data_IF_296142955551
#
_entry.id   IF_296142955551
#
_cell.length_a   1.000
_cell.length_b   1.000
_cell.length_c   1.000
_cell.angle_alpha   90.00
_cell.angle_beta   90.00
_cell.angle_gamma   90.00
#
_symmetry.space_group_name_H-M   'P 1'
#
loop_
_entity.id
_entity.type
_entity.pdbx_description
1 polymer ?
#
# COMPACT_ATOMS: atom_id res chain seq x y z
N UNK A 1 -31.71 17.47 4.26
CA UNK A 1 -31.04 18.35 5.65
C UNK A 1 -29.73 18.89 4.94
N UNK A 2 -29.79 20.34 5.22
CA UNK A 2 -28.77 21.04 4.75
C UNK A 2 -27.62 20.11 5.33
N UNK A 3 -26.53 19.57 4.90
CA UNK A 3 -25.11 19.48 5.10
C UNK A 3 -24.80 20.90 5.65
N UNK A 4 -24.79 21.39 6.95
CA UNK A 4 -23.60 22.22 7.52
C UNK A 4 -22.83 22.18 7.26
N UNK A 5 -22.44 24.08 6.47
CA UNK A 5 -21.24 24.08 6.33
C UNK A 5 -19.93 23.60 7.08
N UNK A 6 -20.24 23.63 8.35
CA UNK A 6 -19.43 22.89 9.16
C UNK A 6 -18.69 21.27 9.35
N UNK A 7 -19.40 20.76 8.63
CA UNK A 7 -19.68 19.32 8.41
C UNK A 7 -18.95 18.64 7.68
N UNK A 8 -18.53 19.97 6.15
CA UNK A 8 -18.63 19.20 4.54
C UNK A 8 -17.17 18.75 4.91
N UNK A 9 -15.89 19.83 5.78
CA UNK A 9 -15.23 19.46 5.22
C UNK A 9 -14.17 18.29 6.31
N UNK A 10 -14.85 17.87 7.72
CA UNK A 10 -15.31 17.14 8.37
C UNK A 10 -15.10 15.73 7.71
N UNK A 11 -16.04 16.06 7.05
CA UNK A 11 -16.68 14.63 6.65
C UNK A 11 -15.94 14.06 5.33
N UNK A 12 -15.18 15.24 4.23
CA UNK A 12 -14.62 15.01 3.31
C UNK A 12 -13.08 14.03 4.13
N UNK A 13 -12.71 15.32 5.05
CA UNK A 13 -11.46 14.36 5.69
C UNK A 13 -11.82 13.15 6.38
N UNK A 14 -12.76 12.81 6.78
CA UNK A 14 -12.66 11.50 7.26
C UNK A 14 -13.16 10.69 6.41
N UNK A 15 -14.07 10.87 5.20
CA UNK A 15 -13.69 9.89 3.99
C UNK A 15 -12.45 9.62 3.39
N UNK A 16 -11.52 10.92 3.05
CA UNK A 16 -10.79 10.32 2.53
C UNK A 16 -9.41 9.00 3.22
N UNK A 17 -9.75 9.79 5.31
CA UNK A 17 -8.82 9.02 5.63
C UNK A 17 -9.44 7.40 5.58
N UNK A 18 -10.66 7.07 5.77
CA UNK A 18 -11.52 5.94 5.82
C UNK A 18 -10.55 4.66 4.67
N UNK A 19 -10.87 5.35 3.27
CA UNK A 19 -10.59 5.20 2.11
C UNK A 19 -8.64 5.11 2.09
N UNK A 20 -8.31 5.90 2.27
CA UNK A 20 -6.56 5.40 2.66
C UNK A 20 -6.29 4.55 3.29
N UNK A 21 -7.29 3.99 4.99
CA UNK A 21 -7.16 3.41 5.21
C UNK A 21 -6.87 1.79 4.77
N UNK A 22 -8.30 1.56 3.66
CA UNK A 22 -8.88 0.47 3.34
C UNK A 22 -7.97 0.37 2.33
N UNK A 23 -7.28 1.10 1.55
CA UNK A 23 -6.02 0.88 0.74
C UNK A 23 -5.19 -0.08 1.56
N UNK A 24 -4.36 1.00 2.74
CA UNK A 24 -3.29 0.11 3.70
C UNK A 24 -3.79 -1.10 4.07
N UNK A 25 -5.07 -1.25 4.29
CA UNK A 25 -5.65 -2.53 5.02
C UNK A 25 -5.37 -4.24 4.27
N UNK A 26 -5.43 -3.21 2.46
CA UNK A 26 -5.80 -4.43 1.73
C UNK A 26 -4.55 -4.78 1.41
N UNK A 27 -3.39 -3.48 0.93
CA UNK A 27 -1.89 -3.46 0.70
C UNK A 27 -1.46 -4.65 2.01
N UNK A 28 -1.34 -4.77 3.37
CA UNK A 28 -0.28 -4.88 4.42
C UNK A 28 -1.50 -6.44 4.83
N UNK A 29 -3.11 -6.55 4.32
CA UNK A 29 -3.50 -8.06 4.41
C UNK A 29 -3.05 -9.16 3.92
N UNK A 30 -2.47 -8.20 2.28
CA UNK A 30 -2.19 -9.08 1.58
C UNK A 30 -0.46 -9.50 1.44
N UNK A 31 -0.18 -8.83 2.60
CA UNK A 31 1.45 -9.86 3.06
C UNK A 31 0.67 -10.57 4.06
N UNK A 32 1.81 -11.71 4.12
CA UNK A 32 1.88 -12.64 4.98
C UNK A 32 1.24 -12.80 5.87
N UNK A 33 0.02 -13.41 6.36
CA UNK A 33 -1.36 -13.11 7.15
C UNK A 33 -1.11 -14.16 8.75
N UNK A 34 0.56 -14.92 8.30
CA UNK A 34 1.13 -15.81 9.86
C UNK A 34 1.91 -15.01 10.48
N UNK A 35 2.30 -13.67 9.90
CA UNK A 35 2.85 -12.94 11.20
C UNK A 35 2.16 -12.09 12.11
N UNK A 36 2.09 -12.42 13.41
CA UNK A 36 1.72 -11.55 14.85
C UNK A 36 1.77 -10.56 14.32
N UNK A 37 2.86 -9.84 13.97
CA UNK A 37 2.92 -8.41 14.09
C UNK A 37 2.06 -7.30 12.89
N UNK A 38 2.26 -8.23 12.01
CA UNK A 38 1.07 -8.21 10.68
C UNK A 38 -0.48 -7.72 11.28
N UNK A 39 -0.96 -8.72 12.16
CA UNK A 39 -2.42 -8.99 12.52
C UNK A 39 -2.66 -8.19 13.43
N UNK A 40 -1.63 -7.80 14.94
CA UNK A 40 -1.53 -6.62 15.73
C UNK A 40 -1.86 -5.33 14.95
N UNK A 41 -1.40 -4.56 13.73
CA UNK A 41 -1.28 -3.31 13.04
C UNK A 41 -2.50 -3.63 12.05
N UNK A 42 -2.77 -4.76 12.02
CA UNK A 42 -4.63 -4.95 10.87
C UNK A 42 -5.67 -4.96 11.76
N UNK A 43 -5.15 -5.07 13.41
CA UNK A 43 -6.41 -4.72 14.38
C UNK A 43 -6.28 -2.98 14.62
N UNK A 44 -5.23 -2.35 14.66
CA UNK A 44 -5.14 -1.06 15.11
C UNK A 44 -5.91 -0.54 13.63
N UNK A 45 -5.65 -1.08 12.45
CA UNK A 45 -6.55 0.02 11.62
C UNK A 45 -7.54 -0.30 11.04
N UNK A 46 -8.25 -1.23 11.22
CA UNK A 46 -9.84 -1.42 11.69
C UNK A 46 -10.17 -0.89 12.74
N UNK A 47 -10.18 -1.17 13.58
CA UNK A 47 -10.51 0.28 14.90
C UNK A 47 -10.48 0.98 14.49
N UNK A 48 -9.03 2.03 13.42
CA UNK A 48 -9.77 3.35 13.02
C UNK A 48 -10.31 3.37 11.94
N UNK A 49 -10.80 2.28 11.30
CA UNK A 49 -11.57 1.89 10.11
C UNK A 49 -12.86 2.38 10.57
N UNK A 50 -13.00 1.45 11.34
CA UNK A 50 -14.33 1.48 12.33
C UNK A 50 -14.82 3.19 13.25
N UNK A 51 -14.07 3.26 13.88
CA UNK A 51 -13.96 4.71 14.32
C UNK A 51 -14.78 5.47 12.97
N UNK A 52 -13.80 5.65 12.29
CA UNK A 52 -13.79 6.68 11.09
C UNK A 52 -15.57 6.65 10.31
N UNK A 53 -16.17 5.24 9.96
CA UNK A 53 -17.10 4.90 9.62
C UNK A 53 -18.33 5.17 10.19
N UNK A 54 -17.96 5.03 11.09
CA UNK A 54 -19.25 4.82 12.39
C UNK A 54 -19.81 6.54 12.85
N UNK A 55 -18.11 7.17 12.88
CA UNK A 55 -18.23 8.68 13.21
C UNK A 55 -18.93 9.19 12.00
N UNK A 56 -18.82 8.85 10.38
CA UNK A 56 -19.40 9.71 9.10
C UNK A 56 -20.83 9.29 8.86
N UNK A 57 -21.39 7.77 9.47
CA UNK A 57 -22.49 7.41 9.97
C UNK A 57 -23.15 8.17 10.83
N UNK A 58 -22.90 8.54 11.97
CA UNK A 58 -23.30 9.19 13.31
C UNK A 58 -23.78 10.76 12.63
N UNK A 59 -22.92 11.51 11.62
CA UNK A 59 -23.57 12.49 11.23
C UNK A 59 -24.57 12.12 9.96
N UNK A 60 -24.45 11.51 9.11
CA UNK A 60 -25.46 11.56 8.00
C UNK A 60 -26.74 10.92 8.52
N UNK A 61 -26.38 10.23 9.87
CA UNK A 61 -27.65 9.47 10.12
C UNK A 61 -28.37 9.98 11.18
N UNK A 62 -27.57 10.67 12.45
CA UNK A 62 -27.83 10.65 13.66
C UNK A 62 -28.23 9.82 14.58
N UNK A 63 -27.54 8.41 13.92
CA UNK A 63 -28.40 7.15 15.05
C UNK A 63 -27.51 7.17 16.00
N UNK A 64 -27.85 7.18 17.41
CA UNK A 64 -27.03 7.24 18.55
C UNK A 64 -26.12 5.82 18.83
N UNK A 65 -26.36 4.71 17.88
CA UNK A 65 -26.11 3.49 17.60
C UNK A 65 -24.60 3.17 16.96
N UNK A 66 -24.15 4.69 16.01
CA UNK A 66 -22.96 5.01 15.36
C UNK A 66 -22.15 5.49 16.51
N UNK A 67 -22.60 6.81 17.39
CA UNK A 67 -22.11 7.06 18.23
C UNK A 67 -21.61 6.70 19.63
N UNK A 68 -22.07 5.71 20.02
CA UNK A 68 -21.85 4.47 20.89
C UNK A 68 -20.72 3.94 20.47
N UNK A 69 -20.62 3.15 19.02
CA UNK A 69 -20.16 2.59 18.09
C UNK A 69 -18.32 3.26 18.09
N UNK A 70 -18.53 5.12 18.19
CA UNK A 70 -17.68 5.81 17.78
C UNK A 70 -17.02 6.05 18.79
N UNK A 71 -17.30 6.66 20.52
CA UNK A 71 -16.79 5.97 21.59
C UNK A 71 -16.36 4.22 22.27
N UNK A 72 -16.50 3.45 21.75
CA UNK A 72 -16.26 2.01 22.21
C UNK A 72 -14.96 2.02 21.04
N UNK A 73 -14.65 2.60 19.79
CA UNK A 73 -13.35 2.04 18.50
C UNK A 73 -12.64 3.51 19.39
N UNK A 74 -12.81 4.76 19.93
CA UNK A 74 -12.22 5.49 20.42
C UNK A 74 -11.34 5.31 21.77
N UNK A 75 -12.46 4.13 22.56
CA UNK A 75 -11.45 3.76 23.86
C UNK A 75 -10.67 2.28 23.46
N UNK A 76 -10.80 1.47 22.29
CA UNK A 76 -9.72 0.56 21.52
C UNK A 76 -8.86 1.30 21.38
N UNK A 77 -8.48 2.69 20.67
CA UNK A 77 -7.28 2.97 19.93
C UNK A 77 -5.95 3.15 21.10
N UNK A 78 -5.72 3.60 22.62
CA UNK A 78 -4.88 3.33 23.55
C UNK A 78 -4.25 2.08 23.28
N UNK A 79 -5.28 0.82 23.31
CA UNK A 79 -5.06 -0.86 23.28
C UNK A 79 -4.66 -0.62 22.01
N UNK A 80 -4.89 -1.15 20.78
CA UNK A 80 -4.81 -1.22 19.88
C UNK A 80 -2.82 -0.89 19.63
N UNK A 81 -3.14 0.45 19.53
CA UNK A 81 -1.39 0.94 19.76
C UNK A 81 -0.98 0.40 20.83
N UNK A 82 -0.73 -0.14 21.73
CA UNK A 82 0.09 -0.71 23.22
C UNK A 82 0.26 -2.10 22.42
N UNK A 83 -0.43 -2.88 21.62
CA UNK A 83 -0.35 -4.34 21.10
C UNK A 83 0.30 -4.15 20.08
N UNK A 84 0.57 -3.04 19.24
CA UNK A 84 1.26 -2.65 18.52
C UNK A 84 2.57 -2.88 18.81
N UNK A 85 2.87 -1.74 19.47
CA UNK A 85 4.22 -1.35 20.27
C UNK A 85 5.13 -2.77 20.92
N UNK A 86 4.02 -3.34 21.61
CA UNK A 86 4.80 -4.56 21.80
C UNK A 86 5.41 -5.58 21.15
N UNK A 87 4.07 -5.76 20.08
CA UNK A 87 4.75 -6.52 18.86
C UNK A 87 6.28 -5.88 18.12
N UNK A 88 6.39 -4.31 17.98
CA UNK A 88 7.73 -3.82 17.29
C UNK A 88 8.89 -3.12 18.28
N UNK A 89 8.66 -3.65 20.16
CA UNK A 89 9.61 -3.39 20.79
C UNK A 89 10.40 -4.71 20.81
N UNK A 90 9.58 -5.81 20.59
CA UNK A 90 9.57 -7.36 21.33
C UNK A 90 9.40 -7.10 22.73
N UNK A 91 9.06 -6.40 23.10
CA UNK A 91 9.27 -6.32 24.69
C UNK A 91 7.76 -6.23 24.97
N UNK A 92 7.11 -6.44 26.51
CA UNK A 92 6.12 -6.73 27.37
C UNK A 92 6.34 -5.76 27.74
N UNK A 93 4.83 -4.58 28.04
CA UNK A 93 5.15 -3.50 28.57
C UNK A 93 4.64 -3.36 29.86
N UNK A 94 5.10 -2.67 30.20
CA UNK A 94 4.83 -2.56 32.06
C UNK A 94 3.29 -3.09 32.51
N UNK A 95 2.61 -3.64 33.18
CA UNK A 95 1.91 -4.34 33.35
C UNK A 95 0.61 -2.90 34.34
N UNK A 96 1.16 -1.62 34.28
CA UNK A 96 0.24 -0.82 34.79
C UNK A 96 -0.13 -0.35 33.30
N UNK A 97 0.36 -0.38 32.14
CA UNK A 97 -0.20 0.04 31.04
C UNK A 97 -0.79 -0.55 30.54
N UNK A 98 -0.59 -2.12 30.35
CA UNK A 98 -1.44 -2.79 29.98
C UNK A 98 -3.42 -2.43 30.82
N UNK A 99 -3.16 -2.77 32.07
CA UNK A 99 -4.37 -2.33 33.19
C UNK A 99 -4.51 -0.96 32.44
N UNK A 100 -4.10 0.24 32.45
CA UNK A 100 -4.81 1.26 31.91
C UNK A 100 -5.29 1.02 30.78
N UNK A 101 -4.68 0.35 29.56
CA UNK A 101 -5.29 0.51 28.34
C UNK A 101 -6.42 -0.23 27.97
N UNK A 102 -6.58 -1.87 28.60
CA UNK A 102 -7.28 -2.18 29.06
C UNK A 102 -8.80 -2.06 29.71
N UNK A 103 -8.63 -1.40 31.23
CA UNK A 103 -9.38 -0.90 31.88
C UNK A 103 -10.42 0.22 31.71
N UNK A 104 -9.41 1.15 30.30
CA UNK A 104 -9.75 2.08 30.38
C UNK A 104 -10.84 1.73 28.65
N UNK A 105 -10.81 0.65 28.08
CA UNK A 105 -11.08 0.16 26.70
C UNK A 105 -12.45 -0.13 27.29
N UNK A 106 -13.13 -1.00 28.60
CA UNK A 106 -13.88 -1.53 29.45
C UNK A 106 -14.91 -0.24 29.56
N UNK A 107 -13.78 0.68 30.56
CA UNK A 107 -14.60 1.87 31.00
C UNK A 107 -15.67 2.51 30.05
N UNK A 108 -14.93 2.85 28.43
CA UNK A 108 -15.81 3.54 27.48
C UNK A 108 -16.73 2.77 27.18
N UNK A 109 -16.62 1.18 26.75
CA UNK A 109 -17.72 0.34 26.62
C UNK A 109 -18.80 0.80 27.52
N UNK A 110 -18.39 1.05 28.72
CA UNK A 110 -19.45 0.80 29.45
C UNK A 110 -20.41 2.38 29.72
N UNK A 111 -19.28 3.32 29.23
CA UNK A 111 -19.79 4.82 29.44
C UNK A 111 -20.17 5.08 28.41
N UNK A 112 -20.23 4.20 26.90
CA UNK A 112 -20.91 4.17 25.90
C UNK A 112 -22.08 4.25 25.75
N UNK A 113 -22.70 3.34 26.88
CA UNK A 113 -24.19 2.85 26.88
C UNK A 113 -24.81 3.81 28.26
N UNK A 114 -23.99 4.79 28.42
CA UNK A 114 -24.85 5.46 29.14
C UNK A 114 -25.53 7.31 28.66
N UNK A 115 -27.18 7.26 28.68
CA UNK A 115 -27.18 8.08 27.84
C UNK A 115 -26.39 9.89 27.98
N UNK A 116 -25.95 10.88 27.27
CA UNK A 116 -25.39 11.97 27.19
C UNK A 116 -25.53 13.13 28.15
N UNK A 117 -27.33 12.55 28.58
CA UNK A 117 -27.71 14.10 29.67
C UNK A 117 -26.93 14.02 30.76
N UNK A 118 -26.42 13.02 30.94
CA UNK A 118 -25.46 12.07 32.68
C UNK A 118 -24.65 12.38 33.08
N UNK A 119 -23.74 12.35 31.56
CA UNK A 119 -22.45 11.87 31.06
C UNK A 119 -21.65 13.23 30.40
N UNK A 120 -22.11 13.83 29.64
CA UNK A 120 -21.58 14.87 28.89
C UNK A 120 -21.62 16.38 29.57
N UNK A 121 -20.35 17.08 29.62
CA UNK A 121 -19.25 16.91 28.85
C UNK A 121 -18.34 16.23 29.62
N UNK A 122 -18.25 15.52 30.33
CA UNK A 122 -17.03 14.73 31.43
C UNK A 122 -16.71 13.55 30.38
N UNK A 123 -17.50 12.80 29.71
CA UNK A 123 -17.35 11.33 28.91
C UNK A 123 -16.30 11.51 27.95
N UNK A 124 -16.36 13.29 27.33
CA UNK A 124 -15.36 13.52 26.24
C UNK A 124 -13.98 14.27 26.76
N UNK A 125 -13.76 14.75 27.46
CA UNK A 125 -12.76 15.30 28.43
C UNK A 125 -11.92 13.84 28.90
N UNK A 126 -12.55 13.27 29.43
CA UNK A 126 -11.69 12.00 30.12
C UNK A 126 -11.80 10.79 28.75
N UNK A 127 -12.12 11.29 27.99
CA UNK A 127 -11.64 9.96 26.64
C UNK A 127 -10.97 10.63 25.80
N UNK A 128 -10.74 11.94 25.89
CA UNK A 128 -9.27 12.84 25.51
C UNK A 128 -8.23 12.70 26.21
N UNK A 129 -8.34 12.83 27.74
CA UNK A 129 -7.04 12.66 28.74
C UNK A 129 -6.98 10.95 28.41
N UNK A 130 -7.65 10.20 28.68
CA UNK A 130 -7.34 8.91 28.27
C UNK A 130 -6.48 8.19 26.60
N UNK A 131 -7.03 8.71 25.98
CA UNK A 131 -6.15 8.82 24.68
C UNK A 131 -4.67 9.22 24.70
N UNK A 132 -4.86 10.61 24.61
CA UNK A 132 -3.71 11.43 25.00
C UNK A 132 -2.58 10.84 25.89
N UNK A 133 -2.96 10.40 27.28
CA UNK A 133 -2.17 9.44 28.64
C UNK A 133 -1.55 8.34 27.75
N UNK A 134 -2.36 7.58 26.90
CA UNK A 134 -2.25 6.69 26.37
C UNK A 134 -1.26 6.35 25.20
N UNK A 135 -1.24 7.86 24.14
CA UNK A 135 -0.57 7.56 23.49
C UNK A 135 0.86 8.30 23.59
N UNK A 136 0.71 9.11 24.47
CA UNK A 136 2.28 10.03 25.40
C UNK A 136 2.81 8.64 25.99
N UNK A 137 2.22 7.79 26.60
CA UNK A 137 3.04 6.45 27.43
C UNK A 137 3.96 5.79 26.34
N UNK A 138 2.93 5.41 25.34
CA UNK A 138 3.13 4.87 24.38
C UNK A 138 4.31 5.41 23.35
N UNK A 139 4.70 6.72 22.75
CA UNK A 139 5.46 7.56 22.65
C UNK A 139 6.75 7.43 23.19
N UNK A 140 6.39 7.34 24.98
CA UNK A 140 7.77 7.66 25.72
C UNK A 140 8.25 6.42 25.60
N UNK A 141 7.49 5.01 25.46
CA UNK A 141 8.09 3.72 25.48
C UNK A 141 8.81 3.73 23.75
N UNK A 142 8.84 4.12 23.07
CA UNK A 142 9.05 4.10 21.46
C UNK A 142 10.22 4.85 21.59
N UNK A 143 10.58 5.74 22.55
CA UNK A 143 11.45 6.99 22.25
C UNK A 143 12.59 6.18 23.50
N UNK A 144 12.33 5.86 24.22
CA UNK A 144 13.30 4.89 25.35
C UNK A 144 13.70 3.65 25.20
N UNK A 145 13.54 3.16 23.90
CA UNK A 145 13.48 1.96 23.37
C UNK A 145 15.08 1.71 23.09
N UNK A 146 15.67 0.71 23.44
CA UNK A 146 17.09 0.17 23.02
C UNK A 146 17.40 0.05 21.91
N UNK A 147 18.12 0.72 20.84
CA UNK A 147 18.05 0.66 19.62
C UNK A 147 19.46 -0.54 19.65
N UNK A 148 20.00 -0.94 20.07
CA UNK A 148 20.62 -1.98 19.90
C UNK A 148 20.29 -3.23 19.95
N UNK A 149 18.74 -3.61 20.11
CA UNK A 149 18.01 -4.97 20.27
C UNK A 149 17.82 -5.17 19.04
N UNK A 150 16.97 -4.34 18.17
CA UNK A 150 17.00 -4.09 16.60
C UNK A 150 17.28 -3.87 15.47
N UNK A 151 16.90 -4.68 14.73
CA UNK A 151 18.00 -4.81 13.68
C UNK A 151 17.66 -3.26 12.74
N UNK A 152 18.47 -2.89 11.69
CA UNK A 152 18.53 -1.68 10.75
C UNK A 152 16.93 -1.64 10.33
N UNK A 153 16.55 -2.65 9.64
CA UNK A 153 14.84 -2.21 9.32
C UNK A 153 13.76 -2.31 10.15
N UNK A 154 14.09 -2.69 11.22
CA UNK A 154 12.74 -2.60 12.38
C UNK A 154 13.23 -1.34 12.95
N UNK A 155 14.29 -0.75 13.32
CA UNK A 155 14.67 0.70 14.02
C UNK A 155 14.05 1.71 13.00
N UNK A 156 13.97 1.34 11.66
CA UNK A 156 13.35 2.42 10.71
C UNK A 156 11.69 2.28 10.71
N UNK A 157 11.53 0.89 10.77
CA UNK A 157 9.87 0.98 11.15
C UNK A 157 9.38 1.39 12.08
N UNK A 158 9.91 1.59 13.21
CA UNK A 158 9.65 1.94 14.75
C UNK A 158 9.79 3.66 14.60
N UNK A 159 10.88 4.18 14.13
CA UNK A 159 10.89 5.36 13.56
C UNK A 159 10.03 5.80 12.83
N UNK A 160 9.40 5.67 11.70
CA UNK A 160 8.42 5.88 11.15
C UNK A 160 6.89 5.72 11.87
N UNK A 161 6.54 4.48 12.61
CA UNK A 161 5.89 4.85 13.42
C UNK A 161 5.79 5.44 14.55
N UNK A 162 6.69 6.37 15.02
CA UNK A 162 6.72 7.39 16.63
C UNK A 162 6.92 8.75 15.31
N UNK A 163 7.02 8.77 14.37
CA UNK A 163 6.77 10.08 13.07
C UNK A 163 4.90 10.29 13.48
N UNK A 164 4.39 9.07 13.37
CA UNK A 164 2.58 9.24 13.06
C UNK A 164 2.41 9.39 14.26
N UNK A 165 2.74 8.52 15.18
CA UNK A 165 2.48 9.47 16.88
C UNK A 165 2.25 10.88 17.37
N UNK A 166 3.86 11.40 16.70
CA UNK A 166 3.83 13.10 16.94
C UNK A 166 3.34 13.46 16.20
N UNK A 167 2.28 13.55 15.24
CA UNK A 167 1.33 13.83 14.35
C UNK A 167 -0.20 13.53 15.30
N UNK A 168 -0.57 12.79 15.55
CA UNK A 168 -1.47 11.95 16.03
C UNK A 168 -1.65 12.93 17.32
N UNK A 169 -0.72 12.91 18.30
CA UNK A 169 -1.19 13.91 19.63
C UNK A 169 -1.76 14.94 19.60
N UNK A 170 -1.29 15.97 18.55
CA UNK A 170 -1.65 17.69 18.45
C UNK A 170 -2.95 17.48 17.76
N UNK A 171 -2.96 16.64 16.65
CA UNK A 171 -4.28 16.89 16.06
C UNK A 171 -5.30 15.85 16.15
N UNK A 172 -5.04 14.85 17.51
CA UNK A 172 -6.44 14.21 18.28
C UNK A 172 -6.80 15.19 19.35
N UNK A 173 -6.36 16.71 19.77
CA UNK A 173 -6.86 17.72 20.87
C UNK A 173 -7.84 17.84 19.60
N UNK A 174 -7.97 18.42 18.19
CA UNK A 174 -8.71 19.10 17.61
C UNK A 174 -9.99 17.94 17.02
N UNK A 175 -10.10 16.66 17.80
CA UNK A 175 -11.12 16.18 17.29
C UNK A 175 -11.98 16.64 18.41
N UNK A 176 -11.88 16.56 19.63
CA UNK A 176 -12.73 16.78 20.25
C UNK A 176 -13.51 18.28 21.00
N UNK A 177 -12.72 19.10 20.42
CA UNK A 177 -13.45 20.57 20.51
C UNK A 177 -13.14 21.13 21.64
N UNK A 178 -12.45 20.86 22.49
CA UNK A 178 -12.62 21.33 24.34
C UNK A 178 -12.87 22.86 23.66
N UNK A 179 -13.36 23.69 24.22
CA UNK A 179 -14.06 25.12 23.33
C UNK A 179 -13.30 26.00 23.84
N UNK A 180 -11.76 25.53 24.54
CA UNK A 180 -10.25 26.45 23.88
C UNK A 180 -10.10 26.99 22.63
N UNK A 181 -10.09 26.22 22.23
CA UNK A 181 -9.56 26.40 20.28
C UNK A 181 -10.87 25.93 19.31
N UNK A 182 -11.32 26.97 19.36
CA UNK A 182 -12.14 26.92 17.74
C UNK A 182 -11.92 26.47 16.41
N UNK A 183 -11.23 25.23 16.33
CA UNK A 183 -10.44 25.10 14.88
C UNK A 183 -11.65 24.63 14.05
N UNK A 184 -11.55 25.38 12.80
CA UNK A 184 -12.67 24.58 11.96
C UNK A 184 -12.25 23.75 11.30
N UNK A 185 -11.83 22.38 11.78
CA UNK A 185 -11.80 21.18 11.08
C UNK A 185 -11.33 20.69 12.00
N UNK A 186 -11.37 19.23 11.92
CA UNK A 186 -11.11 18.02 13.23
C UNK A 186 -9.80 17.58 11.90
N UNK A 187 -8.90 17.86 12.46
CA UNK A 187 -6.92 17.22 12.20
C UNK A 187 -6.70 15.63 12.31
N UNK A 188 -7.68 15.27 12.87
CA UNK A 188 -6.99 13.90 13.04
C UNK A 188 -7.11 12.40 12.13
N UNK A 189 -7.72 13.21 10.91
CA UNK A 189 -8.03 12.47 9.41
C UNK A 189 -7.04 12.88 8.81
N UNK A 190 -6.41 13.88 8.83
CA UNK A 190 -4.91 13.82 7.95
C UNK A 190 -3.95 13.21 9.24
N UNK A 191 -3.36 13.05 10.44
CA UNK A 191 -2.72 11.99 11.07
C UNK A 191 -3.00 10.78 10.52
N UNK A 192 -4.53 10.09 10.30
CA UNK A 192 -4.41 9.31 10.00
C UNK A 192 -3.59 8.61 8.36
N UNK A 193 -4.23 9.43 7.65
CA UNK A 193 -3.66 9.80 6.53
C UNK A 193 -2.39 9.76 6.24
N UNK A 194 -1.45 10.65 6.99
CA UNK A 194 0.00 10.64 7.04
C UNK A 194 0.73 9.32 7.81
N UNK A 195 -0.67 8.82 8.51
CA UNK A 195 -0.23 7.16 8.85
C UNK A 195 -0.04 6.49 8.07
N UNK A 196 -1.05 5.79 7.23
CA UNK A 196 -0.83 5.49 5.80
C UNK A 196 0.11 5.29 4.72
N UNK A 197 0.28 7.04 4.45
CA UNK A 197 1.31 6.67 3.80
C UNK A 197 2.77 6.70 4.21
N UNK A 198 2.77 7.23 5.85
CA UNK A 198 4.00 6.01 5.96
C UNK A 198 4.51 4.54 5.94
N UNK A 199 3.11 4.26 6.14
CA UNK A 199 2.47 2.77 5.87
C UNK A 199 3.17 1.90 4.71
N UNK A 200 2.53 2.72 3.47
CA UNK A 200 2.69 2.16 2.52
C UNK A 200 4.69 2.82 1.96
N UNK A 201 5.18 3.83 2.35
CA UNK A 201 6.11 4.10 2.54
C UNK A 201 7.56 2.96 3.05
N UNK A 202 7.02 2.19 3.92
CA UNK A 202 7.80 1.36 4.39
C UNK A 202 8.73 0.63 3.13
N UNK A 203 7.83 -0.10 2.33
CA UNK A 203 7.95 -1.01 1.50
C UNK A 203 9.13 -0.25 0.39
N UNK A 204 9.23 0.91 0.38
CA UNK A 204 10.34 1.88 -0.43
C UNK A 204 12.12 1.49 0.30
N UNK A 205 12.50 0.69 -0.24
CA UNK A 205 14.19 0.23 0.04
C UNK A 205 14.74 2.07 -0.33
N UNK A 206 14.59 3.05 0.29
CA UNK A 206 15.51 4.00 -0.37
C UNK A 206 15.42 5.46 0.19
N UNK A 207 14.16 5.53 0.92
CA UNK A 207 13.60 6.93 1.26
C UNK A 207 14.44 7.40 2.53
N UNK A 208 14.98 8.25 2.93
CA UNK A 208 15.78 8.71 4.08
C UNK A 208 14.30 9.38 4.76
N UNK A 209 14.95 10.02 6.33
CA UNK A 209 13.65 10.25 7.24
C UNK A 209 13.59 11.74 6.02
N UNK A 210 14.79 12.27 5.66
CA UNK A 210 14.30 13.94 5.64
C UNK A 210 13.78 13.90 4.09
N UNK A 211 13.77 12.90 2.84
CA UNK A 211 13.15 12.71 1.49
C UNK A 211 11.40 13.07 2.55
N UNK A 212 11.01 11.67 3.22
CA UNK A 212 9.50 11.70 3.88
C UNK A 212 8.90 13.24 4.66
N UNK A 213 9.69 13.71 5.33
CA UNK A 213 9.60 14.65 5.92
C UNK A 213 9.49 16.06 4.74
N UNK A 214 10.67 16.28 3.87
CA UNK A 214 10.73 17.23 2.72
C UNK A 214 9.39 16.79 2.15
N UNK A 215 8.62 16.03 1.17
CA UNK A 215 7.72 15.63 0.39
C UNK A 215 6.39 15.75 1.36
N UNK A 216 6.53 15.43 2.29
CA UNK A 216 5.03 15.94 3.26
C UNK A 216 5.07 17.52 3.30
N UNK A 217 6.40 18.10 3.49
CA UNK A 217 6.15 19.90 4.15
C UNK A 217 5.72 20.28 2.39
N UNK A 218 6.07 19.67 1.46
CA UNK A 218 5.73 20.02 0.19
C UNK A 218 4.46 20.00 -0.01
N UNK A 219 3.76 19.40 -0.06
CA UNK A 219 2.54 19.05 0.10
C UNK A 219 1.42 19.60 1.10
N UNK A 220 1.64 20.01 2.28
CA UNK A 220 1.83 20.18 3.12
C UNK A 220 1.26 22.49 2.58
N UNK A 221 2.48 22.68 2.40
CA UNK A 221 2.81 24.06 1.93
C UNK A 221 2.06 24.41 0.38
N UNK A 222 1.85 23.47 -0.62
CA UNK A 222 1.07 23.79 -1.88
C UNK A 222 -0.50 23.41 -1.75
N UNK A 223 -0.19 22.86 -0.23
CA UNK A 223 -2.50 22.67 0.18
C UNK A 223 -2.65 24.37 0.76
N UNK A 224 -1.46 24.54 1.62
CA UNK A 224 -1.66 25.89 2.17
C UNK A 224 -1.88 27.45 0.90
N UNK A 225 -1.20 27.00 -0.05
CA UNK A 225 -1.17 28.00 -1.36
C UNK A 225 -2.27 27.73 -1.99
N UNK A 226 -2.89 26.79 -2.05
CA UNK A 226 -3.90 26.52 -2.43
C UNK A 226 -5.42 27.13 -1.69
N UNK A 227 -5.17 26.81 -0.23
CA UNK A 227 -6.50 27.41 0.51
C UNK A 227 -6.28 28.70 0.59
N UNK A 228 -5.31 29.62 0.51
CA UNK A 228 -5.03 30.96 0.64
C UNK A 228 -5.27 31.30 -0.75
N UNK A 229 -5.11 30.42 -1.91
CA UNK A 229 -5.57 31.31 -3.09
C UNK A 229 -6.84 31.18 -3.19
N UNK A 230 -7.37 30.45 -3.43
CA UNK A 230 -9.19 30.17 -2.92
C UNK A 230 -9.69 31.36 -1.81
N UNK A 231 -8.99 31.46 -0.96
CA UNK A 231 -9.66 32.85 0.15
C UNK A 231 -9.23 33.47 -0.43
N UNK A 232 -8.32 33.91 -1.10
CA UNK A 232 -8.58 35.70 -2.30
C UNK A 232 -9.52 36.14 -2.82
N UNK A 233 -9.70 34.81 -3.39
CA UNK A 233 -10.72 34.73 -4.93
C UNK A 233 -12.28 35.48 -4.58
N UNK A 234 -12.55 35.18 -3.13
CA UNK A 234 -13.75 35.20 -3.22
C UNK A 234 -14.09 35.65 -1.65
N UNK A 235 -13.38 36.69 -0.66
CA UNK A 235 -13.40 36.60 0.67
C UNK A 235 -14.39 36.02 1.34
N UNK A 236 -14.24 34.30 1.60
CA UNK A 236 -14.29 33.49 1.86
C UNK A 236 -14.07 33.10 3.43
N UNK A 237 -13.54 34.41 4.02
CA UNK A 237 -13.44 34.31 5.28
C UNK A 237 -12.26 33.31 6.57
N UNK A 238 -11.54 33.42 7.00
CA UNK A 238 -10.59 32.47 7.23
C UNK A 238 -10.79 31.31 7.58
N UNK A 239 -12.18 31.08 7.86
CA UNK A 239 -12.80 29.69 8.36
C UNK A 239 -12.74 28.37 6.97
N UNK A 240 -12.99 29.48 5.86
CA UNK A 240 -13.74 28.70 4.78
C UNK A 240 -12.16 28.38 4.21
N UNK A 241 -11.11 29.16 4.48
CA UNK A 241 -9.49 29.14 3.58
C UNK A 241 -8.96 27.75 4.75
N UNK A 242 -8.77 27.59 5.70
CA UNK A 242 -8.52 26.75 6.48
C UNK A 242 -8.97 25.29 6.08
N UNK A 243 -10.81 25.30 5.79
CA UNK A 243 -11.34 23.99 5.52
C UNK A 243 -10.88 23.51 4.15
N UNK A 244 -10.90 25.27 2.90
CA UNK A 244 -10.13 24.70 1.70
C UNK A 244 -8.65 23.74 1.77
N UNK A 245 -7.91 24.10 2.96
CA UNK A 245 -6.35 23.53 2.94
C UNK A 245 -6.43 22.36 3.54
N UNK A 246 -7.40 21.56 4.22
CA UNK A 246 -7.40 20.64 4.92
C UNK A 246 -8.05 19.83 3.81
N UNK A 247 -9.31 19.92 2.99
CA UNK A 247 -9.30 19.32 1.67
C UNK A 247 -8.99 18.78 1.27
N UNK A 248 -8.34 20.18 0.59
CA UNK A 248 -6.95 19.59 -0.67
C UNK A 248 -5.92 19.19 0.10
N UNK A 249 -5.20 19.17 1.26
CA UNK A 249 -4.17 18.39 1.92
C UNK A 249 -5.03 16.99 2.12
N UNK A 250 -5.88 16.67 2.44
CA UNK A 250 -6.63 15.17 2.73
C UNK A 250 -6.56 14.45 1.22
N UNK A 251 -7.28 15.36 -0.05
CA UNK A 251 -7.24 14.73 -1.06
C UNK A 251 -6.25 14.39 -2.23
N UNK A 252 -4.93 15.14 -1.89
CA UNK A 252 -3.63 14.96 -2.43
C UNK A 252 -3.01 13.67 -1.70
N UNK A 253 -3.36 13.53 -0.26
CA UNK A 253 -2.29 12.64 0.53
C UNK A 253 -3.23 11.18 0.33
N UNK A 254 -4.36 11.38 -0.51
CA UNK A 254 -5.15 10.22 -0.85
C UNK A 254 -4.88 10.03 -2.13
N UNK A 255 -4.85 10.72 -2.80
CA UNK A 255 -4.06 10.53 -4.53
C UNK A 255 -2.61 9.54 -4.48
N UNK A 256 -1.64 10.26 -3.60
CA UNK A 256 -0.34 10.00 -3.30
C UNK A 256 -0.76 8.38 -2.86
N UNK A 257 -1.16 8.52 -1.56
CA UNK A 257 -1.19 7.13 -0.89
C UNK A 257 -2.08 5.79 -2.22
N UNK A 258 -2.70 6.32 -2.86
CA UNK A 258 -3.54 5.63 -3.85
C UNK A 258 -2.44 4.97 -4.94
N UNK A 259 -1.48 5.88 -5.70
CA UNK A 259 -0.50 5.87 -6.26
C UNK A 259 0.77 5.11 -6.00
N UNK A 260 0.91 5.43 -4.87
CA UNK A 260 2.21 4.49 -4.30
C UNK A 260 1.84 3.05 -4.47
N UNK A 261 0.66 2.89 -3.41
CA UNK A 261 -0.65 1.59 -3.50
C UNK A 261 -0.26 0.82 -4.99
N UNK A 262 -0.51 1.35 -5.94
CA UNK A 262 -0.58 1.03 -7.60
C UNK A 262 1.29 0.54 -7.67
N UNK A 263 1.91 1.59 -7.28
CA UNK A 263 3.60 1.45 -7.92
C UNK A 263 3.79 0.00 -6.85
N UNK A 264 3.74 -0.19 -5.63
CA UNK A 264 3.72 -0.99 -4.82
C UNK A 264 3.31 -2.75 -5.55
N UNK A 265 2.32 -2.50 -5.82
CA UNK A 265 1.86 -3.59 -6.55
C UNK A 265 2.72 -3.79 -7.95
N UNK A 266 2.99 -3.27 -8.49
CA UNK A 266 3.60 -3.49 -9.93
C UNK A 266 4.74 -4.42 -9.34
N UNK A 267 5.13 -3.60 -8.32
CA UNK A 267 7.07 -4.02 -7.61
C UNK A 267 6.48 -5.60 -7.31
N UNK A 268 5.62 -5.89 -6.49
CA UNK A 268 5.53 -6.96 -6.07
C UNK A 268 5.82 -8.39 -7.04
N UNK A 269 4.90 -7.90 -8.16
CA UNK A 269 4.73 -8.64 -9.63
C UNK A 269 5.57 -8.93 -10.48
N UNK A 270 6.95 -7.86 -10.27
CA UNK A 270 8.71 -8.14 -10.05
C UNK A 270 9.15 -9.48 -9.94
N UNK A 271 9.24 -8.88 -8.32
CA UNK A 271 9.79 -9.55 -6.82
C UNK A 271 8.95 -11.23 -7.36
N UNK A 272 7.88 -11.25 -7.74
CA UNK A 272 7.56 -12.57 -7.42
C UNK A 272 7.85 -13.35 -9.28
N UNK A 273 8.83 -12.83 -10.07
CA UNK A 273 9.36 -13.51 -11.10
C UNK A 273 10.84 -13.82 -10.92
N UNK A 274 11.49 -12.58 -10.00
CA UNK A 274 12.96 -13.15 -9.12
C UNK A 274 12.55 -13.97 -8.47
N UNK A 275 11.60 -14.37 -7.78
CA UNK A 275 11.02 -15.01 -6.56
C UNK A 275 11.36 -16.37 -7.09
N UNK A 276 10.53 -16.59 -8.14
CA UNK A 276 9.96 -18.20 -9.26
C UNK A 276 11.58 -18.45 -9.82
N UNK A 277 11.99 -17.02 -10.27
CA UNK A 277 13.31 -17.53 -10.96
C UNK A 277 14.24 -18.13 -10.16
N UNK A 278 14.68 -17.86 -8.51
CA UNK A 278 15.36 -18.36 -7.50
C UNK A 278 14.45 -19.70 -7.00
N UNK A 279 13.68 -19.95 -6.61
CA UNK A 279 12.92 -21.41 -6.33
C UNK A 279 12.61 -21.82 -6.92
N UNK A 280 12.33 -22.23 -8.38
CA UNK A 280 11.49 -22.63 -9.39
C UNK A 280 12.57 -23.91 -9.49
N UNK A 281 12.03 -24.99 -10.13
CA UNK A 281 12.25 -26.99 -9.71
C UNK A 281 13.13 -26.42 -10.76
N UNK A 282 14.92 -26.29 -10.46
CA UNK A 282 15.78 -26.39 -11.59
C UNK A 282 16.22 -28.02 -12.40
N UNK A 283 15.36 -28.79 -11.94
CA UNK A 283 15.75 -30.11 -12.46
C UNK A 283 14.98 -30.59 -13.94
N UNK A 284 13.54 -29.76 -14.48
CA UNK A 284 13.24 -29.98 -14.66
C UNK A 284 12.40 -28.40 -16.05
N UNK A 285 13.17 -28.46 -16.97
CA UNK A 285 12.67 -27.04 -17.94
C UNK A 285 11.24 -26.51 -18.25
N UNK A 286 10.63 -27.71 -18.14
CA UNK A 286 8.99 -27.62 -18.67
C UNK A 286 8.56 -27.79 -16.95
N UNK A 287 8.69 -28.08 -16.21
CA UNK A 287 8.38 -27.54 -14.83
C UNK A 287 8.62 -26.75 -14.72
N UNK A 288 9.47 -25.55 -14.73
CA UNK A 288 10.02 -24.34 -14.67
C UNK A 288 9.46 -23.35 -15.31
N UNK A 289 8.74 -23.62 -16.79
CA UNK A 289 8.11 -22.60 -17.34
C UNK A 289 6.42 -23.14 -16.88
N UNK A 290 6.39 -24.53 -16.79
CA UNK A 290 4.60 -24.04 -16.45
C UNK A 290 4.74 -23.88 -15.41
N UNK A 291 5.22 -23.41 -14.43
CA UNK A 291 5.22 -22.71 -13.26
C UNK A 291 5.22 -20.99 -13.09
N UNK A 292 5.95 -20.29 -14.69
CA UNK A 292 5.58 -19.62 -15.29
C UNK A 292 4.73 -19.46 -16.04
N UNK A 293 3.97 -20.01 -16.35
CA UNK A 293 2.39 -19.76 -17.01
C UNK A 293 1.14 -19.65 -15.99
N UNK A 294 1.32 -19.83 -14.56
CA UNK A 294 0.72 -19.75 -13.49
C UNK A 294 0.72 -18.03 -12.81
N UNK A 295 2.02 -17.74 -13.05
CA UNK A 295 2.24 -16.08 -12.72
C UNK A 295 1.61 -14.86 -13.19
N UNK A 296 1.21 -14.63 -12.42
CA UNK A 296 -0.08 -13.31 -12.47
C UNK A 296 0.55 -11.88 -13.68
N UNK A 297 1.79 -12.14 -14.11
CA UNK A 297 2.34 -11.12 -15.04
C UNK A 297 2.59 -11.77 -16.22
N UNK A 298 2.02 -12.90 -17.19
CA UNK A 298 2.17 -13.95 -17.70
C UNK A 298 0.79 -14.93 -17.81
N UNK A 299 -0.42 -14.06 -17.65
CA UNK A 299 -1.86 -14.62 -18.31
C UNK A 299 -1.46 -14.97 -20.02
N UNK A 300 -1.76 -16.13 -20.11
CA UNK A 300 -1.81 -16.60 -21.18
C UNK A 300 -0.10 -16.78 -22.00
N UNK A 301 0.63 -17.28 -20.90
CA UNK A 301 1.74 -18.24 -21.85
C UNK A 301 1.46 -19.01 -22.43
N UNK A 302 1.61 -19.26 -23.62
CA UNK A 302 1.67 -20.30 -24.48
C UNK A 302 2.80 -21.41 -24.73
N UNK A 303 2.91 -21.91 -24.36
CA UNK A 303 4.29 -23.32 -24.35
C UNK A 303 3.95 -23.62 -25.83
N UNK A 304 5.14 -23.54 -26.77
CA UNK A 304 4.54 -24.35 -28.37
C UNK A 304 6.01 -25.01 -28.20
N UNK A 305 6.14 -26.40 -28.75
CA UNK A 305 6.36 -27.12 -28.71
C UNK A 305 6.35 -27.66 -30.57
N UNK A 306 7.99 -28.62 -31.10
CA UNK A 306 8.43 -28.59 -32.08
C UNK A 306 7.08 -28.81 -33.18
N UNK A 307 6.18 -29.77 -32.52
CA UNK A 307 5.16 -30.63 -33.12
C UNK A 307 3.66 -29.84 -33.45
N UNK A 308 4.12 -28.40 -32.78
CA UNK A 308 2.74 -27.41 -32.58
C UNK A 308 3.36 -26.55 -33.68
N UNK A 309 4.84 -26.15 -34.06
CA UNK A 309 5.47 -24.98 -34.97
C UNK A 309 5.05 -25.89 -36.73
N UNK A 310 4.34 -26.89 -36.93
CA UNK A 310 4.34 -27.68 -38.38
C UNK A 310 4.39 -26.73 -39.37
N UNK A 311 3.84 -25.24 -39.28
CA UNK A 311 3.16 -24.12 -40.35
C UNK A 311 4.25 -23.86 -40.52
N UNK A 312 5.93 -23.32 -39.37
CA UNK A 312 6.65 -22.65 -39.43
C UNK A 312 8.11 -23.16 -39.98
N UNK A 313 8.74 -22.50 -40.13
CA UNK A 313 10.49 -23.12 -40.53
C UNK A 313 11.22 -22.98 -39.13
N UNK A 314 11.17 -24.38 -38.50
CA UNK A 314 11.90 -24.49 -37.22
C UNK A 314 13.10 -23.75 -37.37
N UNK A 315 13.66 -23.94 -38.02
CA UNK A 315 15.13 -23.57 -38.60
C UNK A 315 15.50 -21.96 -38.65
N UNK A 316 14.85 -21.90 -39.42
CA UNK A 316 14.59 -20.20 -39.78
C UNK A 316 14.61 -19.49 -38.27
N UNK A 317 13.23 -19.63 -37.51
CA UNK A 317 12.94 -19.19 -36.15
C UNK A 317 13.65 -19.88 -34.66
N UNK A 318 14.16 -20.86 -35.28
CA UNK A 318 15.66 -21.30 -34.41
C UNK A 318 16.78 -20.06 -34.12
N UNK A 319 16.81 -19.41 -36.03
CA UNK A 319 18.21 -19.41 -35.98
C UNK A 319 18.10 -17.83 -35.64
N UNK A 320 17.20 -17.04 -35.68
CA UNK A 320 16.33 -15.81 -35.42
C UNK A 320 16.44 -15.73 -34.11
N UNK A 321 15.56 -16.97 -32.79
CA UNK A 321 15.30 -16.54 -31.67
C UNK A 321 17.32 -16.90 -31.06
N UNK A 322 17.99 -17.85 -31.27
CA UNK A 322 19.51 -17.66 -30.95
C UNK A 322 20.47 -16.55 -30.62
N UNK A 323 19.98 -15.14 -32.19
CA UNK A 323 20.35 -14.47 -32.34
C UNK A 323 19.72 -13.26 -30.83
N UNK A 324 18.71 -13.57 -31.01
CA UNK A 324 18.04 -12.48 -30.05
C UNK A 324 17.12 -13.24 -29.11
N UNK A 325 17.19 -14.11 -27.98
CA UNK A 325 16.85 -15.25 -27.14
C UNK A 325 15.15 -14.75 -27.18
N UNK A 326 15.26 -13.56 -26.84
CA UNK A 326 13.55 -12.48 -26.75
C UNK A 326 13.58 -12.09 -27.28
N UNK A 327 12.30 -11.96 -28.07
CA UNK A 327 11.77 -10.68 -28.99
C UNK A 327 10.53 -10.04 -28.85
N UNK A 328 10.31 -8.77 -29.18
CA UNK A 328 8.75 -8.43 -28.97
C UNK A 328 8.61 -8.54 -30.35
N UNK A 329 6.75 -8.19 -31.09
CA UNK A 329 6.78 -7.71 -31.44
C UNK A 329 6.98 -6.17 -32.37
N UNK A 330 7.69 -4.89 -30.96
CA UNK A 330 8.14 -4.07 -31.56
C UNK A 330 9.62 -3.89 -32.10
N UNK A 331 9.98 -5.29 -32.23
CA UNK A 331 11.22 -5.30 -33.03
C UNK A 331 11.23 -5.53 -34.13
N UNK A 332 9.95 -6.40 -34.34
CA UNK A 332 9.36 -7.37 -36.12
C UNK A 332 8.85 -5.67 -36.57
N UNK A 333 9.79 -5.06 -37.47
CA UNK A 333 9.27 -3.42 -38.07
C UNK A 333 9.93 -3.90 -39.18
N UNK A 334 9.61 -3.33 -39.94
CA UNK A 334 9.68 -3.04 -41.33
C UNK A 334 11.47 -2.40 -41.91
N UNK A 335 11.79 -1.55 -40.84
CA UNK A 335 12.95 -1.25 -40.85
C UNK A 335 14.07 -1.98 -39.93
N UNK A 336 13.62 -2.81 -39.91
CA UNK A 336 14.03 -3.97 -38.43
C UNK A 336 15.40 -4.51 -39.63
N UNK A 337 16.95 -4.83 -38.59
CA UNK A 337 17.59 -5.43 -39.59
C UNK A 337 17.40 -7.07 -39.99
N UNK A 338 16.24 -7.74 -40.15
CA UNK A 338 15.87 -8.80 -39.74
C UNK A 338 15.66 -9.15 -41.73
N UNK A 339 16.12 -10.22 -42.04
CA UNK A 339 15.87 -10.57 -43.19
C UNK A 339 14.21 -10.94 -43.38
N UNK A 340 13.82 -11.06 -44.61
CA UNK A 340 12.14 -10.98 -44.82
C UNK A 340 11.67 -11.84 -44.47
N UNK A 341 12.27 -13.14 -44.61
CA UNK A 341 11.69 -14.66 -44.49
C UNK A 341 11.38 -14.53 -42.74
N UNK A 342 12.77 -14.40 -42.04
CA UNK A 342 12.22 -14.53 -40.59
C UNK A 342 11.50 -13.10 -40.24
N UNK A 343 11.00 -12.38 -40.73
CA UNK A 343 10.44 -10.99 -40.15
C UNK A 343 8.87 -11.72 -40.66
N UNK A 344 8.56 -11.90 -41.50
CA UNK A 344 7.10 -12.86 -41.60
C UNK A 344 7.07 -13.87 -41.11
N UNK A 345 7.65 -14.26 -40.92
CA UNK A 345 7.05 -15.97 -39.75
C UNK A 345 7.33 -14.97 -38.41
N UNK A 346 7.77 -14.64 -37.96
CA UNK A 346 7.92 -13.63 -36.45
C UNK A 346 6.44 -13.09 -36.41
N UNK A 347 6.07 -12.02 -37.50
CA UNK A 347 4.50 -11.46 -37.76
C UNK A 347 3.78 -12.13 -37.54
N UNK A 348 3.58 -13.43 -38.39
CA UNK A 348 2.83 -14.37 -38.26
C UNK A 348 2.53 -15.24 -37.23
N UNK A 349 3.63 -15.21 -36.90
CA UNK A 349 3.74 -16.13 -35.27
C UNK A 349 3.05 -15.25 -34.18
N UNK A 350 3.26 -13.98 -34.24
CA UNK A 350 2.36 -13.02 -33.28
C UNK A 350 1.38 -12.88 -33.15
N UNK A 351 0.71 -12.56 -34.69
CA UNK A 351 -0.79 -12.43 -35.31
C UNK A 351 -1.52 -13.58 -34.70
N UNK A 352 -1.08 -15.18 -35.18
CA UNK A 352 -1.42 -16.42 -34.98
C UNK A 352 -2.28 -16.66 -33.47
N UNK A 353 -0.90 -16.29 -33.02
CA UNK A 353 -1.21 -16.30 -31.23
C UNK A 353 -1.91 -15.40 -30.40
N UNK A 354 -1.73 -14.21 -31.26
CA UNK A 354 -2.43 -12.74 -30.50
C UNK A 354 -1.21 -12.77 -29.36
N UNK A 355 0.39 -12.90 -29.12
CA UNK A 355 1.69 -12.64 -28.66
C UNK A 355 2.03 -11.63 -29.27
N UNK A 356 2.68 -10.75 -27.71
CA UNK A 356 3.21 -10.16 -28.12
C UNK A 356 4.75 -9.79 -27.76
N UNK A 357 5.31 -11.10 -27.15
CA UNK A 357 6.61 -11.53 -26.73
C UNK A 357 7.21 -13.04 -27.03
N UNK A 358 7.89 -13.00 -27.30
CA UNK A 358 8.07 -14.51 -27.78
C UNK A 358 9.42 -15.05 -27.35
N UNK A 359 9.67 -16.35 -26.54
CA UNK A 359 11.29 -16.66 -25.82
C UNK A 359 11.73 -18.22 -26.24
N UNK A 360 12.80 -17.99 -26.55
CA UNK A 360 13.37 -19.26 -26.74
C UNK A 360 13.11 -20.33 -25.35
N UNK A 361 12.44 -21.19 -25.21
CA UNK A 361 13.18 -21.73 -23.65
C UNK A 361 13.96 -23.36 -24.11
N UNK A 362 13.64 -23.69 -25.00
CA UNK A 362 14.91 -25.12 -25.79
C UNK A 362 15.26 -25.33 -27.08
N UNK A 363 16.23 -25.52 -27.51
CA UNK A 363 17.04 -24.98 -28.71
C UNK A 363 16.34 -26.76 -29.34
N UNK A 364 16.46 -27.62 -29.25
CA UNK A 364 16.54 -29.17 -29.24
C UNK A 364 15.86 -30.16 -28.20
N UNK A 365 14.76 -30.48 -28.36
CA UNK A 365 13.28 -29.74 -29.14
C UNK A 365 13.34 -28.36 -29.24
N UNK A 366 13.27 -27.44 -30.00
CA UNK A 366 12.64 -26.35 -30.04
C UNK A 366 10.91 -26.24 -29.03
N UNK A 367 11.49 -25.39 -28.36
CA UNK A 367 10.74 -25.14 -27.29
C UNK A 367 10.39 -23.42 -27.26
N UNK A 368 8.99 -23.16 -27.37
CA UNK A 368 9.05 -21.65 -27.51
C UNK A 368 7.65 -21.20 -26.30
N UNK A 369 8.14 -19.95 -25.95
CA UNK A 369 7.36 -19.06 -24.70
C UNK A 369 6.74 -18.13 -25.78
N UNK A 370 5.17 -17.95 -25.99
CA UNK A 370 4.63 -16.82 -26.40
C UNK A 370 3.97 -16.43 -25.03
N UNK A 371 3.91 -14.93 -24.95
CA UNK A 371 3.61 -14.06 -24.00
C UNK A 371 2.84 -13.14 -24.69
N UNK A 372 1.43 -12.86 -23.73
CA UNK A 372 0.59 -11.90 -24.35
C UNK A 372 1.02 -10.89 -23.13
N UNK A 373 1.97 -9.62 -23.50
CA UNK A 373 1.67 -8.43 -22.73
C UNK A 373 1.24 -7.08 -23.32
N UNK A 374 0.30 -6.67 -22.51
CA UNK A 374 0.01 -5.09 -22.72
C UNK A 374 0.86 -4.32 -23.54
N UNK A 375 0.78 -3.58 -24.20
CA UNK A 375 1.75 -2.58 -24.75
C UNK A 375 2.56 -1.47 -23.74
N UNK A 376 1.31 -1.32 -22.83
CA UNK A 376 1.58 -0.02 -22.10
C UNK A 376 2.35 -0.72 -20.61
N UNK A 377 2.32 -2.13 -20.61
CA UNK A 377 3.20 -3.11 -19.63
C UNK A 377 4.83 -3.66 -19.90
N UNK A 378 4.93 -3.29 -21.33
CA UNK A 378 6.16 -3.70 -21.73
C UNK A 378 6.62 -2.32 -20.97
N UNK A 379 8.58 -2.52 -20.29
CA UNK A 379 9.12 -1.56 -19.91
C UNK A 379 10.12 -2.41 -20.16
N UNK A 380 11.56 -1.67 -20.47
CA UNK A 380 12.75 -2.21 -20.68
C UNK A 380 13.41 -3.09 -19.21
N UNK A 381 12.81 -2.90 -18.32
CA UNK A 381 12.85 -3.31 -16.88
C UNK A 381 12.11 -4.91 -16.93
N UNK A 382 10.79 -4.99 -17.44
CA UNK A 382 10.56 -6.22 -17.95
C UNK A 382 11.27 -7.08 -18.98
N UNK A 383 11.69 -6.19 -20.25
CA UNK A 383 12.38 -7.24 -21.34
C UNK A 383 14.02 -7.76 -20.26
N UNK A 384 14.42 -6.98 -19.70
CA UNK A 384 15.00 -7.90 -18.96
C UNK A 384 15.08 -8.71 -17.76
N UNK A 385 14.31 -8.87 -17.27
CA UNK A 385 13.80 -9.76 -16.13
C UNK A 385 13.85 -11.43 -17.30
N UNK A 386 12.67 -11.12 -18.34
CA UNK A 386 12.22 -12.05 -19.62
C UNK A 386 13.72 -12.74 -19.96
N UNK A 387 14.63 -12.30 -20.07
CA UNK A 387 15.58 -12.35 -20.92
C UNK A 387 16.61 -13.64 -19.76
N UNK A 388 16.58 -13.00 -18.43
CA UNK A 388 17.15 -13.47 -17.23
C UNK A 388 15.92 -14.83 -17.23
N UNK A 389 15.11 -15.06 -16.93
CA UNK A 389 14.37 -16.00 -16.63
C UNK A 389 14.66 -16.96 -18.18
N UNK A 390 14.71 -16.41 -19.65
CA UNK A 390 14.81 -17.06 -20.47
C UNK A 390 16.39 -17.93 -20.57
N UNK A 391 17.70 -17.19 -19.76
CA UNK A 391 18.86 -17.70 -19.67
C UNK A 391 18.75 -18.86 -18.82
N UNK A 392 17.95 -18.41 -17.74
CA UNK A 392 17.62 -19.70 -16.70
C UNK A 392 17.44 -21.02 -17.05
N UNK A 393 15.90 -21.08 -17.67
CA UNK A 393 15.57 -22.28 -18.74
C UNK A 393 16.06 -22.46 -19.90
N UNK A 394 17.31 -22.12 -20.25
CA UNK A 394 18.19 -22.54 -20.95
C UNK A 394 19.07 -23.07 -20.78
N UNK A 395 19.93 -23.14 -19.30
CA UNK A 395 20.73 -23.58 -18.89
C UNK A 395 20.18 -24.41 -17.81
N UNK A 396 19.25 -24.42 -17.34
CA UNK A 396 18.20 -25.99 -16.81
C UNK A 396 17.93 -27.35 -17.65
N UNK A 397 17.84 -26.82 -19.10
CA UNK A 397 18.12 -27.41 -20.13
C UNK A 397 18.67 -28.16 -20.75
N UNK A 398 20.06 -27.37 -20.90
CA UNK A 398 21.62 -27.73 -21.21
C UNK A 398 22.24 -28.69 -20.21
N UNK A 399 21.90 -28.59 -18.68
CA UNK A 399 22.18 -29.89 -17.41
C UNK A 399 21.28 -30.69 -17.43
N UNK A 400 19.89 -30.82 -18.11
CA UNK A 400 19.00 -32.12 -18.11
C UNK A 400 19.66 -32.66 -19.44
N UNK A 401 20.37 -32.49 -20.32
CA UNK A 401 20.67 -32.85 -21.59
C UNK A 401 22.16 -33.81 -21.17
N UNK A 402 22.60 -33.05 -20.16
CA UNK A 402 24.28 -33.60 -19.74
C UNK A 402 24.37 -34.67 -18.76
N UNK A 403 23.26 -34.79 -18.39
CA UNK A 403 23.05 -36.12 -17.19
C UNK A 403 22.02 -37.10 -17.85
#
# INVERSE_FOLDING_TARGET
MPFDDKLVADTITSLASLLGLMIVISVVGGRDPGEPLSRRFLFGLRVLAVLLACRILDWITGLGVFRLATIVAAGLLPLAALLLTEGLLRRHAPLVLKSFAAGGAVLFLLLAMVPERFVEPWRMALLLLFQFGGFVAIGWLVVMRDRASLSSAENRTVERMALSLLLIIPFMITDYRPGLVDMPVRLGGIAILFLCWLTIGLGRAGLGHRDTIAAFAVIALSSVFAGLALGGIDHIGWRASVQAVVIVLSATLLAVIYNDSVSLSAEKRRESLLKHMAEGDLTDSARFLRGLQNHILVEGALILTAGELGDFDLKVLAAALNQAPVRSMADVHPDSPLDQDTREQLTWLFEKYEATHVLLATSDPLTLVLLKMPALAASAGVEMELRAVQRMAMLISQRERAA
#
